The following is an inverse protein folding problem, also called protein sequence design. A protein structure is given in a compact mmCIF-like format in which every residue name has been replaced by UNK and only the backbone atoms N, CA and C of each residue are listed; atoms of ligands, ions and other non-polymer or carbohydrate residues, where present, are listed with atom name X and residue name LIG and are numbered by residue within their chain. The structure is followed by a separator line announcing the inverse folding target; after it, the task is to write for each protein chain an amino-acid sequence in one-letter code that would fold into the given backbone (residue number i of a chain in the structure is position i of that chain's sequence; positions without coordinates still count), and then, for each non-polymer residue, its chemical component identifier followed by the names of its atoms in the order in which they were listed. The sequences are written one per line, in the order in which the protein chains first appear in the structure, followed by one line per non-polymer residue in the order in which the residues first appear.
data_IF_533376470802
#
_entry.id   IF_533376470802
#
_cell.length_a   1.000
_cell.length_b   1.000
_cell.length_c   1.000
_cell.angle_alpha   90.00
_cell.angle_beta   90.00
_cell.angle_gamma   90.00
#
_symmetry.space_group_name_H-M   'P 1'
#
loop_
_entity.id
_entity.type
_entity.pdbx_description
1 polymer ?
#
# COMPACT_ATOMS: atom_id res chain seq x y z
N UNK A 1 -6.07 58.83 8.01
CA UNK A 1 -5.27 57.84 6.95
C UNK A 1 -4.92 57.02 7.49
N UNK A 2 -3.68 57.31 8.44
CA UNK A 2 -3.08 55.69 8.70
C UNK A 2 -3.89 54.28 9.20
N UNK A 3 -4.79 54.56 9.86
CA UNK A 3 -5.61 53.74 10.74
C UNK A 3 -6.44 52.75 9.68
N UNK A 4 -7.23 53.68 8.75
CA UNK A 4 -7.80 53.30 7.32
C UNK A 4 -6.92 52.40 6.36
N UNK A 5 -5.64 52.62 6.27
CA UNK A 5 -4.62 51.65 5.31
C UNK A 5 -4.62 50.68 5.87
N UNK A 6 -4.20 50.71 7.41
CA UNK A 6 -4.05 49.28 8.33
C UNK A 6 -5.45 48.92 8.23
N UNK A 7 -6.60 49.12 8.36
CA UNK A 7 -7.90 48.74 8.26
C UNK A 7 -7.87 47.28 7.20
N UNK A 8 -7.60 48.18 5.62
CA UNK A 8 -7.18 47.51 4.52
C UNK A 8 -6.86 46.25 4.30
N UNK A 9 -5.51 46.65 5.01
CA UNK A 9 -4.12 45.58 5.00
C UNK A 9 -4.48 44.38 6.01
N UNK A 10 -5.56 44.64 7.13
CA UNK A 10 -5.84 43.46 7.84
C UNK A 10 -7.05 42.93 6.74
N UNK A 11 -8.08 43.38 6.55
CA UNK A 11 -8.92 43.01 5.55
C UNK A 11 -8.69 42.22 4.43
N UNK A 12 -7.45 42.77 3.86
CA UNK A 12 -6.61 41.75 2.59
C UNK A 12 -5.87 40.81 3.41
N UNK A 13 -5.43 40.68 4.39
CA UNK A 13 -4.40 39.54 4.84
C UNK A 13 -5.34 38.67 5.32
N UNK A 14 -6.71 39.05 6.03
CA UNK A 14 -7.50 37.92 6.44
C UNK A 14 -8.22 37.38 5.21
N UNK A 15 -8.54 37.88 4.12
CA UNK A 15 -9.09 37.34 2.69
C UNK A 15 -8.41 36.22 2.50
N UNK A 16 -6.73 36.63 2.62
CA UNK A 16 -5.71 35.79 2.27
C UNK A 16 -5.31 34.49 2.91
N UNK A 17 -5.33 34.44 4.21
CA UNK A 17 -5.53 33.71 4.95
C UNK A 17 -6.83 32.52 4.88
N UNK A 18 -7.94 33.15 4.85
CA UNK A 18 -9.00 31.99 4.24
C UNK A 18 -8.82 31.40 3.05
N UNK A 19 -8.36 32.42 1.90
CA UNK A 19 -8.09 31.61 1.13
C UNK A 19 -7.15 30.27 0.88
N UNK A 20 -6.20 30.85 2.05
CA UNK A 20 -5.00 29.67 1.83
C UNK A 20 -5.55 28.63 2.67
N UNK A 21 -6.08 28.51 3.45
CA UNK A 21 -7.06 27.67 4.62
C UNK A 21 -8.28 26.81 3.83
N UNK A 22 -8.28 27.59 2.96
CA UNK A 22 -9.71 26.84 1.96
C UNK A 22 -8.57 25.70 0.80
N UNK A 23 -7.56 26.06 0.33
CA UNK A 23 -6.89 25.12 -0.53
C UNK A 23 -6.71 24.17 0.00
N UNK A 24 -5.73 24.63 1.33
CA UNK A 24 -5.16 23.48 2.28
C UNK A 24 -6.29 22.35 2.36
N UNK A 25 -7.32 22.80 3.05
CA UNK A 25 -8.50 21.92 3.33
C UNK A 25 -8.93 21.23 1.88
N UNK A 26 -9.04 21.49 1.08
CA UNK A 26 -9.29 20.96 -0.33
C UNK A 26 -8.28 20.36 -0.87
N UNK A 27 -7.22 20.30 -0.58
CA UNK A 27 -6.28 19.49 -1.04
C UNK A 27 -5.86 18.19 -0.31
N UNK A 28 -6.25 18.38 1.48
CA UNK A 28 -6.09 17.52 2.42
C UNK A 28 -7.09 16.82 2.12
N UNK A 29 -8.54 16.99 2.11
CA UNK A 29 -9.91 15.94 1.58
C UNK A 29 -9.62 15.52 0.59
N UNK A 30 -8.72 15.77 -0.60
CA UNK A 30 -9.03 15.20 -2.06
C UNK A 30 -8.16 14.22 -2.12
N UNK A 31 -6.68 14.33 -1.09
CA UNK A 31 -5.84 13.56 -1.08
C UNK A 31 -6.60 12.08 0.08
N UNK A 32 -6.66 12.72 0.50
CA UNK A 32 -6.87 11.33 1.59
C UNK A 32 -8.51 10.16 1.01
N UNK A 33 -9.31 11.09 0.10
CA UNK A 33 -9.93 10.84 -0.52
C UNK A 33 -9.53 9.56 -1.57
N UNK A 34 -9.05 10.22 -2.63
CA UNK A 34 -8.25 9.67 -3.25
C UNK A 34 -7.10 8.26 -3.05
N UNK A 35 -6.60 8.87 -2.29
CA UNK A 35 -5.69 7.51 -1.15
C UNK A 35 -6.68 6.07 -0.68
N UNK A 36 -7.85 6.52 -0.69
CA UNK A 36 -8.97 5.73 0.07
C UNK A 36 -9.39 4.79 -1.25
N UNK A 37 -9.89 5.61 -2.72
CA UNK A 37 -9.98 4.79 -3.38
C UNK A 37 -9.07 3.89 -3.83
N UNK A 38 -7.79 4.65 -4.24
CA UNK A 38 -6.40 3.52 -4.72
C UNK A 38 -6.86 2.19 -3.58
N UNK A 39 -6.97 2.45 -2.56
CA UNK A 39 -6.73 1.29 -1.30
C UNK A 39 -7.67 0.28 -1.03
N UNK A 40 -9.13 0.90 -1.64
CA UNK A 40 -10.19 -0.08 -1.88
C UNK A 40 -10.08 -0.81 -3.11
N UNK A 41 -9.86 -0.50 -4.41
CA UNK A 41 -9.32 -1.37 -5.67
C UNK A 41 -8.56 -1.58 -5.68
N UNK A 42 -7.48 -1.78 -4.75
CA UNK A 42 -6.24 -2.28 -4.36
C UNK A 42 -6.25 -3.53 -3.59
N UNK A 43 -7.12 -3.09 -2.51
CA UNK A 43 -7.55 -4.44 -1.63
C UNK A 43 -8.53 -5.27 -2.28
N UNK A 44 -9.35 -4.76 -3.16
CA UNK A 44 -10.49 -5.84 -3.63
C UNK A 44 -9.87 -6.72 -4.78
N UNK A 45 -8.94 -6.00 -5.42
CA UNK A 45 -8.35 -6.87 -6.29
C UNK A 45 -7.23 -8.08 -5.85
N UNK A 46 -6.92 -7.66 -4.42
CA UNK A 46 -6.00 -8.45 -4.01
C UNK A 46 -6.90 -9.45 -3.51
N UNK A 47 -8.19 -9.44 -2.56
CA UNK A 47 -8.97 -10.30 -2.02
C UNK A 47 -9.76 -11.14 -3.35
N UNK A 48 -9.67 -10.26 -4.41
CA UNK A 48 -10.64 -11.47 -5.49
C UNK A 48 -9.73 -12.52 -6.16
N UNK A 49 -8.21 -11.89 -6.35
CA UNK A 49 -7.49 -12.70 -6.65
C UNK A 49 -7.44 -14.33 -5.72
N UNK A 50 -6.89 -13.27 -4.24
CA UNK A 50 -6.70 -14.58 -3.23
C UNK A 50 -7.86 -16.16 -3.07
N UNK A 51 -9.29 -15.22 -3.38
CA UNK A 51 -10.13 -15.76 -3.15
C UNK A 51 -10.50 -17.10 -4.08
N UNK A 52 -9.68 -16.96 -5.62
CA UNK A 52 -9.41 -17.86 -7.08
C UNK A 52 -8.46 -18.73 -6.55
N UNK A 53 -7.47 -18.64 -5.41
CA UNK A 53 -6.63 -20.03 -4.71
C UNK A 53 -7.31 -21.38 -4.01
N UNK A 54 -6.80 -22.12 -4.20
CA UNK A 54 -7.51 -23.10 -3.71
C UNK A 54 -6.56 -22.97 -1.95
N UNK A 55 -7.76 -23.49 -0.88
CA UNK A 55 -7.94 -22.73 0.33
C UNK A 55 -6.47 -24.03 0.76
N UNK A 56 -5.94 -25.16 0.58
CA UNK A 56 -4.96 -25.91 0.45
C UNK A 56 -3.55 -25.10 0.32
N UNK A 57 -3.51 -23.83 -0.58
CA UNK A 57 -2.13 -22.96 -0.77
C UNK A 57 -2.23 -22.33 0.84
N UNK A 58 -3.11 -21.99 1.47
CA UNK A 58 -2.76 -21.39 2.54
C UNK A 58 -2.30 -22.01 3.78
N UNK A 59 -2.34 -23.48 3.77
CA UNK A 59 -2.47 -24.16 5.13
C UNK A 59 -1.42 -25.20 5.00
N UNK A 60 -0.65 -25.58 3.60
CA UNK A 60 0.76 -26.29 4.02
C UNK A 60 1.17 -26.16 2.78
N UNK A 61 2.86 -26.03 3.44
CA UNK A 61 3.85 -26.01 2.86
C UNK A 61 4.52 -27.09 1.68
N UNK A 62 3.68 -28.37 1.94
CA UNK A 62 4.01 -29.23 0.78
C UNK A 62 2.90 -29.11 -0.36
N UNK A 63 1.55 -28.48 0.09
CA UNK A 63 0.57 -28.29 -1.01
C UNK A 63 0.91 -26.98 -2.20
N UNK A 64 1.91 -26.00 -0.92
CA UNK A 64 2.48 -25.11 -2.08
C UNK A 64 3.11 -25.58 -3.32
N UNK A 65 3.80 -26.42 -2.83
CA UNK A 65 4.41 -27.40 -4.59
C UNK A 65 3.64 -28.01 -5.19
N UNK A 66 2.54 -28.31 -5.06
CA UNK A 66 1.37 -28.83 -6.02
C UNK A 66 0.43 -27.78 -6.77
N UNK A 67 0.59 -26.82 -6.64
CA UNK A 67 -0.21 -25.20 -6.87
C UNK A 67 0.32 -25.43 -8.77
N UNK A 68 -1.10 -25.62 -9.64
CA UNK A 68 -1.40 -25.90 -11.08
C UNK A 68 -0.35 -24.34 -11.13
N UNK A 69 -0.22 -24.50 -12.60
CA UNK A 69 0.41 -23.60 -13.33
C UNK A 69 -0.43 -21.75 -13.45
N UNK A 70 -1.58 -22.10 -13.40
CA UNK A 70 -2.51 -21.05 -13.09
C UNK A 70 -2.42 -20.70 -11.69
N UNK A 71 -2.69 -21.11 -11.00
CA UNK A 71 -2.44 -20.70 -9.04
C UNK A 71 -1.17 -20.18 -9.11
N UNK A 72 -0.31 -20.72 -9.47
CA UNK A 72 1.07 -19.91 -9.39
C UNK A 72 0.92 -18.22 -10.32
N UNK A 73 0.43 -18.43 -11.20
CA UNK A 73 0.04 -16.87 -12.01
C UNK A 73 -0.58 -15.73 -10.96
N UNK A 74 -1.61 -16.59 -10.57
CA UNK A 74 -2.54 -15.70 -9.55
C UNK A 74 -1.59 -15.18 -8.40
N UNK A 75 -0.76 -16.47 -7.68
CA UNK A 75 0.41 -15.75 -6.86
C UNK A 75 0.71 -14.46 -6.99
N UNK A 76 1.95 -14.62 -8.20
CA UNK A 76 2.56 -13.52 -8.72
C UNK A 76 1.83 -12.55 -9.15
N UNK A 77 0.63 -12.60 -9.37
CA UNK A 77 -0.50 -11.78 -9.95
C UNK A 77 -0.82 -10.37 -8.54
N UNK A 78 -0.91 -11.60 -7.22
CA UNK A 78 -0.81 -10.49 -6.32
C UNK A 78 -0.28 -10.16 -5.35
N UNK A 79 1.19 -11.15 -5.47
CA UNK A 79 2.73 -10.05 -5.51
C UNK A 79 2.56 -8.84 -6.38
N UNK A 80 2.71 -8.86 -7.40
CA UNK A 80 2.66 -7.85 -8.10
C UNK A 80 1.57 -6.90 -7.54
N UNK A 81 0.57 -7.15 -7.47
CA UNK A 81 -0.62 -5.99 -7.30
C UNK A 81 -0.10 -5.26 -5.71
N UNK A 82 0.29 -6.04 -4.59
CA UNK A 82 1.50 -5.41 -3.22
C UNK A 82 2.37 -5.01 -3.50
N UNK A 83 3.41 -5.27 -4.77
CA UNK A 83 4.45 -4.56 -5.23
C UNK A 83 4.19 -2.87 -5.73
N UNK A 84 2.44 -3.23 -6.37
CA UNK A 84 2.39 -1.54 -6.89
C UNK A 84 1.72 -1.09 -5.84
N UNK A 85 0.97 -0.91 -5.05
CA UNK A 85 0.25 -0.77 -3.95
C UNK A 85 1.60 -0.26 -2.85
N UNK A 86 2.59 -0.86 -2.79
CA UNK A 86 3.69 -0.38 -1.57
C UNK A 86 4.74 0.87 -2.49
N UNK A 87 4.83 0.93 -4.19
CA UNK A 87 5.60 2.10 -5.06
C UNK A 87 4.43 2.83 -4.96
N UNK A 88 3.06 2.74 -4.88
CA UNK A 88 2.22 3.97 -4.54
C UNK A 88 2.42 4.76 -3.03
N UNK A 89 2.26 3.79 -1.97
CA UNK A 89 2.69 4.19 -0.59
C UNK A 89 3.94 5.33 -0.67
N UNK A 90 4.78 4.81 -0.89
CA UNK A 90 6.19 4.95 -0.80
C UNK A 90 6.20 6.72 -1.91
N UNK A 91 5.45 6.56 -2.82
CA UNK A 91 5.83 7.82 -3.53
C UNK A 91 4.81 8.75 -2.77
N UNK A 92 3.57 8.50 -2.15
CA UNK A 92 2.70 9.34 -1.34
C UNK A 92 1.73 9.67 -1.77
N UNK A 93 0.90 8.57 -2.93
CA UNK A 93 -0.28 8.63 -3.24
C UNK A 93 -1.49 8.00 -2.14
N UNK A 94 -0.52 7.52 -0.99
CA UNK A 94 -1.09 6.46 0.13
C UNK A 94 -0.60 7.21 1.41
N UNK A 95 -1.58 8.20 1.90
CA UNK A 95 -1.53 8.10 3.27
C UNK A 95 -0.93 7.50 4.28
N UNK A 96 -0.10 7.44 4.95
CA UNK A 96 0.80 6.90 6.19
C UNK A 96 -0.56 6.15 6.81
N UNK A 97 -1.69 7.00 7.01
CA UNK A 97 -2.60 5.98 8.15
C UNK A 97 -3.27 5.34 7.40
N UNK A 98 -3.33 5.00 5.91
CA UNK A 98 -4.40 4.27 5.30
C UNK A 98 -3.55 3.02 5.13
N UNK A 99 -2.36 3.25 4.91
CA UNK A 99 -1.32 2.51 4.78
C UNK A 99 -1.53 1.17 6.06
N UNK A 100 -1.08 1.60 7.16
CA UNK A 100 -1.13 1.33 8.46
C UNK A 100 -2.82 0.59 8.57
N UNK A 101 -3.57 0.29 8.39
CA UNK A 101 -4.81 -0.05 8.38
C UNK A 101 -4.80 -1.54 7.43
N UNK A 102 -3.98 -1.80 6.50
CA UNK A 102 -3.82 -2.67 5.85
C UNK A 102 -2.60 -3.62 5.78
N UNK A 103 -0.83 -2.81 6.03
CA UNK A 103 0.14 -3.65 6.38
C UNK A 103 0.37 -4.61 6.93
N UNK A 104 -0.53 -4.64 8.51
CA UNK A 104 -0.86 -6.26 9.03
C UNK A 104 -1.50 -7.42 8.24
N UNK A 105 -1.96 -7.07 7.09
CA UNK A 105 -2.69 -7.97 6.69
C UNK A 105 -1.80 -8.64 5.23
N UNK A 106 -1.48 -7.45 4.75
CA UNK A 106 -0.05 -7.99 3.14
C UNK A 106 1.21 -8.19 4.29
N UNK A 107 1.13 -8.15 5.06
CA UNK A 107 2.62 -8.69 6.13
C UNK A 107 2.28 -10.40 6.64
N UNK A 108 0.79 -10.74 6.89
CA UNK A 108 0.59 -11.83 7.43
C UNK A 108 0.18 -13.08 5.41
N UNK A 109 -0.27 -12.05 4.54
CA UNK A 109 -0.32 -13.09 3.29
C UNK A 109 1.20 -13.07 2.52
N UNK A 110 2.09 -12.07 2.78
CA UNK A 110 3.58 -12.44 2.42
C UNK A 110 3.96 -13.66 3.13
N UNK A 111 3.69 -13.82 4.37
CA UNK A 111 4.21 -14.52 5.30
C UNK A 111 3.45 -15.87 5.01
N UNK A 112 2.56 -16.11 4.15
CA UNK A 112 1.77 -17.57 3.88
C UNK A 112 2.92 -18.38 3.43
N UNK A 113 2.91 -19.60 3.13
CA UNK A 113 3.98 -20.45 2.93
C UNK A 113 4.11 -20.20 1.16
N UNK A 114 2.81 -20.53 0.44
CA UNK A 114 2.84 -20.23 -0.84
C UNK A 114 3.87 -18.98 -1.37
N UNK A 115 2.94 -17.90 -0.65
CA UNK A 115 4.03 -16.69 -1.15
C UNK A 115 5.52 -16.54 -0.88
N UNK A 116 5.61 -16.97 0.28
CA UNK A 116 7.13 -17.27 0.93
C UNK A 116 7.87 -17.96 -0.31
N UNK A 117 7.44 -18.99 -0.77
CA UNK A 117 7.83 -20.01 -1.85
C UNK A 117 8.35 -19.01 -3.44
N UNK A 118 7.29 -18.50 -3.56
CA UNK A 118 6.98 -18.24 -5.04
C UNK A 118 7.66 -16.66 -5.02
N UNK A 119 7.49 -15.85 -3.87
CA UNK A 119 8.68 -14.56 -3.43
C UNK A 119 10.48 -14.93 -4.10
N UNK A 120 10.67 -16.46 -3.13
CA UNK A 120 12.01 -16.73 -3.33
C UNK A 120 12.41 -16.90 -4.60
N UNK A 121 11.30 -17.14 -5.71
CA UNK A 121 11.55 -17.27 -7.32
C UNK A 121 11.68 -15.94 -7.97
N UNK A 122 10.78 -14.88 -7.17
CA UNK A 122 10.79 -14.00 -8.09
C UNK A 122 12.17 -12.49 -6.86
N UNK A 123 12.56 -12.92 -6.35
CA UNK A 123 13.59 -11.87 -5.85
C UNK A 123 14.41 -11.20 -6.81
N UNK A 124 15.06 -11.77 -7.89
CA UNK A 124 15.80 -11.21 -8.98
C UNK A 124 14.63 -10.01 -9.63
N UNK A 125 13.25 -10.33 -9.62
CA UNK A 125 12.51 -9.24 -10.69
C UNK A 125 12.31 -7.99 -9.87
N UNK A 126 12.51 -7.67 -8.47
CA UNK A 126 12.03 -7.20 -7.55
C UNK A 126 14.10 -5.58 -7.06
N UNK A 127 14.83 -6.24 -8.20
CA UNK A 127 16.73 -5.74 -7.42
C UNK A 127 16.23 -4.22 -8.02
N UNK A 128 15.45 -3.54 -8.86
CA UNK A 128 15.58 -2.63 -9.11
C UNK A 128 14.43 -1.38 -8.14
N UNK A 129 13.89 -2.44 -7.12
CA UNK A 129 12.84 -2.17 -5.99
C UNK A 129 13.55 -2.05 -4.79
N UNK A 130 14.63 -1.24 -4.27
CA UNK A 130 16.01 -1.59 -3.04
C UNK A 130 14.81 -1.69 -1.87
N UNK A 131 13.88 -0.52 -1.99
CA UNK A 131 12.91 -0.27 -0.52
C UNK A 131 11.96 -1.54 -0.03
N UNK A 132 11.59 -2.09 -1.66
CA UNK A 132 10.40 -3.15 -1.64
C UNK A 132 11.21 -3.99 -1.46
N UNK A 133 12.34 -4.87 -1.64
CA UNK A 133 12.80 -5.83 -1.41
C UNK A 133 13.71 -6.07 0.11
N UNK A 134 14.12 -4.80 0.87
CA UNK A 134 14.04 -4.70 1.72
C UNK A 134 13.26 -4.88 2.86
N UNK A 135 11.59 -4.40 2.65
CA UNK A 135 10.81 -4.75 3.62
C UNK A 135 10.21 -5.83 2.82
N UNK A 136 10.26 -6.74 1.99
CA UNK A 136 10.24 -7.90 1.79
C UNK A 136 11.19 -8.72 2.57
N UNK A 137 12.35 -8.62 2.82
CA UNK A 137 13.49 -9.33 3.79
C UNK A 137 12.85 -9.06 5.18
N UNK A 138 12.34 -7.99 5.42
CA UNK A 138 12.15 -7.51 6.87
C UNK A 138 10.71 -9.04 7.14
N UNK A 139 9.82 -9.01 6.35
CA UNK A 139 8.44 -9.81 6.51
C UNK A 139 8.97 -10.78 6.56
N UNK A 140 9.98 -11.32 5.94
CA UNK A 140 10.70 -12.84 5.81
C UNK A 140 11.47 -13.18 7.27
N UNK A 141 11.74 -12.73 7.51
CA UNK A 141 12.50 -12.58 8.77
C UNK A 141 11.81 -12.52 10.28
N UNK A 142 10.97 -11.23 10.18
CA UNK A 142 9.93 -11.82 11.06
C UNK A 142 9.14 -12.83 10.85
N UNK A 143 8.60 -12.97 9.99
CA UNK A 143 7.98 -15.12 9.93
C UNK A 143 8.22 -15.90 10.24
N UNK A 144 9.97 -15.85 10.44
CA UNK A 144 10.24 -16.79 10.35
C UNK A 144 10.86 -17.06 12.32
N UNK A 145 10.06 -16.13 13.01
CA UNK A 145 10.85 -16.13 14.38
C UNK A 145 9.59 -16.41 15.34
N UNK A 146 8.33 -16.81 14.49
CA UNK A 146 6.88 -17.46 15.01
C UNK A 146 6.45 -18.89 14.64
N UNK A 147 8.04 -19.37 14.71
CA UNK A 147 8.18 -20.67 14.22
C UNK A 147 8.75 -21.77 15.50
#
# INVERSE_FOLDING_TARGET
MAVLDHILKFMTLGTIMVGVTAIYTALHTNNRRLGADIFLRYSDRISDLRRRLPISAFLDASAASELTFEDRRIVHEVIHSIFELYELYVHGFIPPAIWKIREPDIERVLSLPVFQQELMTLQGRFARHPRFAAWLEQIMRSGLSIG
#
